data_IF_392675107120
#
_entry.id   IF_392675107120
#
_cell.length_a   1.000
_cell.length_b   1.000
_cell.length_c   1.000
_cell.angle_alpha   90.00
_cell.angle_beta   90.00
_cell.angle_gamma   90.00
#
_symmetry.space_group_name_H-M   'P 1'
#
loop_
_entity.id
_entity.type
_entity.pdbx_description
1 polymer ?
#
# COMPACT_ATOMS: atom_id res chain seq x y z
N UNK A 1 -0.91 8.20 11.15
CA UNK A 1 -1.47 9.38 10.45
C UNK A 1 0.18 10.14 10.11
N UNK A 2 -0.01 10.72 8.86
CA UNK A 2 1.02 11.42 8.30
C UNK A 2 0.87 13.37 8.33
N UNK A 3 1.53 14.16 8.91
CA UNK A 3 1.71 15.47 9.27
C UNK A 3 0.18 15.53 10.11
N UNK A 4 -0.18 14.53 11.29
CA UNK A 4 -1.39 14.56 11.56
C UNK A 4 -3.05 14.44 10.88
N UNK A 5 -2.44 14.17 9.78
CA UNK A 5 -3.93 13.88 8.31
C UNK A 5 -4.32 12.50 8.32
N UNK A 6 -5.05 11.07 8.63
CA UNK A 6 -5.26 10.53 8.05
C UNK A 6 -4.74 10.46 6.46
N UNK A 7 -4.19 9.32 5.56
CA UNK A 7 -3.67 9.32 4.45
C UNK A 7 -4.01 7.56 3.71
N UNK A 8 -4.54 7.85 2.63
CA UNK A 8 -4.70 6.44 1.84
C UNK A 8 -3.26 5.88 1.12
N UNK A 9 -2.88 4.56 1.46
CA UNK A 9 -1.93 4.41 0.65
C UNK A 9 -2.25 2.89 -0.37
N UNK A 10 -1.60 2.71 -1.03
CA UNK A 10 -1.70 1.47 -1.87
C UNK A 10 -2.01 1.85 -3.42
N UNK A 11 -1.91 1.46 -4.43
CA UNK A 11 -1.79 1.14 -5.69
C UNK A 11 -2.35 2.40 -6.52
N UNK A 12 -3.45 2.81 -5.69
CA UNK A 12 -4.09 4.31 -6.56
C UNK A 12 -3.27 5.46 -6.06
N UNK A 13 -2.67 5.80 -4.86
CA UNK A 13 -1.59 6.41 -3.96
C UNK A 13 -0.39 6.58 -5.13
N UNK A 14 0.06 5.04 -5.14
CA UNK A 14 1.52 4.83 -5.93
C UNK A 14 1.20 5.70 -7.28
N UNK A 15 -0.19 5.15 -8.39
CA UNK A 15 -0.18 5.41 -9.60
C UNK A 15 -0.37 7.46 -9.54
N UNK A 16 -1.28 8.07 -8.88
CA UNK A 16 -1.50 9.42 -8.68
C UNK A 16 0.24 9.79 -8.51
N UNK A 17 0.88 9.50 -7.39
CA UNK A 17 2.09 10.14 -7.55
C UNK A 17 2.85 10.16 -8.74
N UNK A 18 3.02 8.78 -9.04
CA UNK A 18 4.32 8.45 -9.92
C UNK A 18 3.58 9.36 -11.26
N UNK A 19 2.26 9.36 -11.48
CA UNK A 19 2.01 10.29 -13.02
C UNK A 19 2.06 11.74 -12.64
N UNK A 20 1.66 12.34 -11.32
CA UNK A 20 2.01 13.35 -11.24
C UNK A 20 3.50 13.73 -11.24
N UNK A 21 4.75 13.16 -10.65
CA UNK A 21 6.05 13.16 -11.22
C UNK A 21 6.17 13.01 -12.28
N UNK A 22 5.48 12.60 -13.66
CA UNK A 22 5.54 12.21 -14.72
C UNK A 22 6.35 11.19 -15.50
N UNK A 23 6.11 9.97 -14.51
CA UNK A 23 6.96 8.97 -14.44
C UNK A 23 6.18 8.25 -16.38
N UNK A 24 7.14 7.92 -16.95
CA UNK A 24 6.59 7.98 -18.43
C UNK A 24 6.03 6.81 -18.71
N UNK A 25 6.20 5.61 -17.90
CA UNK A 25 5.48 4.25 -18.19
C UNK A 25 4.24 3.96 -17.30
N UNK A 26 3.96 5.03 -16.61
CA UNK A 26 2.98 4.74 -15.08
C UNK A 26 2.10 6.13 -15.99
N UNK A 27 2.37 6.94 -16.74
CA UNK A 27 1.32 8.10 -17.47
C UNK A 27 1.72 7.22 -18.78
N UNK A 28 2.10 6.55 -20.01
CA UNK A 28 1.37 5.62 -20.68
C UNK A 28 0.67 5.04 -20.75
N UNK A 29 0.00 4.08 -19.26
CA UNK A 29 -0.53 2.87 -19.04
C UNK A 29 -1.68 3.49 -18.36
N UNK A 30 -1.41 5.04 -17.82
CA UNK A 30 -2.27 5.62 -16.82
C UNK A 30 -3.49 6.35 -18.46
N UNK A 31 -3.20 6.78 -19.28
CA UNK A 31 -3.25 7.92 -20.22
C UNK A 31 -3.78 6.73 -21.49
N UNK A 32 -3.65 5.91 -21.44
CA UNK A 32 -4.23 4.23 -21.97
C UNK A 32 -5.69 4.28 -21.31
N UNK A 33 -5.66 3.58 -20.20
CA UNK A 33 -6.55 3.43 -19.01
C UNK A 33 -8.03 4.08 -19.45
N UNK A 34 -6.98 5.40 -19.29
CA UNK A 34 -8.51 6.31 -19.08
C UNK A 34 -8.91 7.15 -20.73
N UNK A 35 -8.57 6.58 -21.29
CA UNK A 35 -8.58 7.16 -22.87
C UNK A 35 -9.38 5.69 -23.28
N UNK A 36 -9.47 4.48 -22.93
CA UNK A 36 -10.21 3.32 -23.21
C UNK A 36 -11.53 3.60 -22.34
N UNK A 37 -11.82 4.05 -20.97
CA UNK A 37 -12.93 4.36 -20.05
C UNK A 37 -13.81 5.60 -21.04
N UNK A 38 -13.01 6.58 -21.49
CA UNK A 38 -13.36 7.87 -22.01
C UNK A 38 -14.43 7.44 -23.36
N UNK A 39 -13.76 5.82 -24.02
CA UNK A 39 -14.63 6.08 -25.25
C UNK A 39 -15.53 4.74 -25.02
N UNK A 40 -15.42 4.25 -23.76
CA UNK A 40 -16.73 3.37 -23.27
C UNK A 40 -17.97 4.56 -22.90
N UNK A 41 -17.78 5.01 -22.12
CA UNK A 41 -17.91 6.41 -21.19
C UNK A 41 -18.94 7.22 -22.45
N UNK A 42 -18.93 7.26 -23.45
CA UNK A 42 -18.99 8.33 -24.64
C UNK A 42 -18.85 9.70 -24.14
N UNK A 43 -17.63 10.08 -22.75
CA UNK A 43 -17.30 11.31 -22.20
C UNK A 43 -15.99 10.94 -22.06
N UNK A 44 -15.66 12.54 -21.72
CA UNK A 44 -14.17 12.61 -21.46
C UNK A 44 -13.63 12.15 -19.75
N UNK A 45 -13.11 11.07 -19.44
CA UNK A 45 -12.37 11.08 -17.93
C UNK A 45 -11.03 11.55 -17.93
N UNK A 46 -11.49 12.17 -17.00
CA UNK A 46 -10.06 12.81 -16.10
C UNK A 46 -9.10 11.77 -15.44
N UNK A 47 -8.15 12.14 -14.87
CA UNK A 47 -7.72 11.37 -13.98
C UNK A 47 -7.81 11.55 -12.68
N UNK A 48 -8.55 12.19 -12.28
CA UNK A 48 -9.62 12.91 -11.14
C UNK A 48 -10.26 11.48 -10.57
N UNK A 49 -10.88 10.75 -12.44
CA UNK A 49 -11.96 10.16 -11.67
C UNK A 49 -11.14 8.30 -10.72
N UNK A 50 -9.83 8.86 -11.06
CA UNK A 50 -9.73 7.68 -10.31
C UNK A 50 -9.64 7.35 -8.68
N UNK A 51 -10.00 8.72 -8.16
CA UNK A 51 -10.89 8.97 -7.18
C UNK A 51 -11.82 8.21 -6.57
N UNK A 52 -11.67 7.19 -6.78
CA UNK A 52 -12.98 6.01 -6.78
C UNK A 52 -12.94 4.77 -6.56
N UNK A 53 -14.09 3.90 -6.08
CA UNK A 53 -13.83 2.43 -5.80
C UNK A 53 -13.20 1.53 -6.94
N UNK A 54 -13.32 1.58 -8.29
CA UNK A 54 -13.49 1.56 -9.60
C UNK A 54 -11.94 2.00 -9.49
N UNK A 55 -11.48 2.90 -9.72
CA UNK A 55 -10.35 3.50 -9.63
C UNK A 55 -9.19 2.93 -9.27
N UNK A 56 -9.73 2.42 -7.82
CA UNK A 56 -8.34 1.75 -6.88
C UNK A 56 -8.44 0.34 -7.53
N UNK A 57 -8.97 -0.13 -7.64
CA UNK A 57 -8.99 -1.49 -9.03
C UNK A 57 -8.71 -1.39 -10.38
N UNK A 58 -8.38 -0.11 -11.04
CA UNK A 58 -7.68 0.44 -12.09
C UNK A 58 -6.49 0.59 -12.05
N UNK A 59 -6.32 1.40 -11.36
CA UNK A 59 -4.50 1.87 -10.38
C UNK A 59 -4.38 0.24 -10.22
N UNK A 60 -4.19 -0.91 -9.64
CA UNK A 60 -3.93 -1.85 -9.46
C UNK A 60 -3.26 -2.61 -10.70
N UNK A 61 -4.30 -2.30 -11.65
CA UNK A 61 -4.04 -3.44 -13.20
C UNK A 61 -3.15 -2.71 -13.58
N UNK A 62 -3.22 -0.84 -13.48
CA UNK A 62 -1.89 -0.55 -14.18
C UNK A 62 -0.41 -0.48 -13.29
N UNK A 63 -0.29 -0.60 -12.25
CA UNK A 63 0.73 -0.39 -11.34
C UNK A 63 1.42 -1.83 -11.91
N UNK A 64 0.81 -2.87 -12.34
CA UNK A 64 1.06 -4.18 -12.42
C UNK A 64 1.59 -4.31 -13.73
N UNK A 65 1.32 -3.64 -14.70
CA UNK A 65 1.70 -3.09 -16.04
C UNK A 65 2.83 -2.72 -16.39
N UNK A 66 3.46 -1.36 -14.93
CA UNK A 66 4.23 -1.07 -14.92
C UNK A 66 5.44 -1.68 -14.61
N UNK A 67 5.34 -2.50 -13.37
CA UNK A 67 5.64 -3.74 -12.53
C UNK A 67 6.46 -4.92 -13.65
N UNK A 68 5.58 -4.80 -14.69
CA UNK A 68 5.81 -5.75 -15.72
C UNK A 68 7.10 -5.51 -16.60
N UNK A 69 7.25 -4.18 -17.27
CA UNK A 69 7.99 -3.61 -17.84
C UNK A 69 9.50 -3.49 -17.56
N UNK A 70 9.18 -3.25 -15.80
CA UNK A 70 10.08 -2.91 -15.33
C UNK A 70 11.33 -3.75 -14.75
N UNK A 71 10.45 -5.34 -14.79
CA UNK A 71 11.00 -6.58 -14.74
C UNK A 71 12.02 -6.69 -15.90
N UNK A 72 11.93 -6.53 -16.97
CA UNK A 72 12.59 -6.80 -17.94
C UNK A 72 13.99 -6.11 -18.00
N UNK A 73 13.92 -4.65 -17.69
CA UNK A 73 14.66 -3.68 -16.97
C UNK A 73 15.88 -3.88 -16.39
N UNK A 74 15.58 -5.03 -15.05
CA UNK A 74 15.75 -5.06 -14.26
C UNK A 74 17.11 -6.68 -14.66
N UNK A 75 16.10 -7.22 -15.46
CA UNK A 75 16.93 -8.54 -15.90
C UNK A 75 18.08 -8.06 -16.84
N UNK A 76 17.85 -7.37 -17.86
CA UNK A 76 19.14 -6.94 -18.49
C UNK A 76 20.17 -6.07 -17.32
N UNK A 77 19.97 -4.98 -16.30
CA UNK A 77 20.29 -3.97 -15.93
C UNK A 77 21.34 -5.22 -14.53
N UNK A 78 20.97 -6.79 -14.62
CA UNK A 78 21.62 -7.68 -13.87
C UNK A 78 22.78 -8.30 -14.83
N UNK A 79 22.09 -9.18 -16.21
CA UNK A 79 22.85 -9.32 -16.93
C UNK A 79 24.10 -8.67 -17.20
N UNK A 80 24.10 -7.08 -17.22
CA UNK A 80 24.85 -6.47 -17.51
C UNK A 80 26.03 -6.15 -16.88
N UNK A 81 25.99 -5.85 -15.59
CA UNK A 81 26.40 -5.81 -14.55
C UNK A 81 27.40 -7.18 -14.65
N UNK A 82 26.79 -8.80 -14.55
CA UNK A 82 27.64 -9.58 -14.62
C UNK A 82 28.43 -10.21 -15.77
N UNK A 83 27.98 -9.76 -16.86
CA UNK A 83 29.03 -9.30 -17.90
C UNK A 83 30.05 -8.47 -18.03
N UNK A 84 30.24 -7.39 -16.85
CA UNK A 84 31.16 -6.67 -16.69
C UNK A 84 32.23 -7.13 -15.46
N UNK A 85 31.93 -8.21 -14.85
CA UNK A 85 32.72 -8.83 -13.95
C UNK A 85 31.96 -8.77 -12.84
N UNK A 86 31.19 -8.00 -12.52
CA UNK A 86 30.87 -7.93 -11.06
C UNK A 86 29.89 -9.18 -10.67
N UNK A 87 29.94 -10.18 -9.40
CA UNK A 87 29.70 -10.77 -8.93
C UNK A 87 29.49 -10.46 -7.15
N UNK A 88 29.28 -9.38 -6.94
CA UNK A 88 29.31 -8.93 -5.78
C UNK A 88 27.76 -9.12 -4.96
N UNK A 89 27.38 -9.86 -4.36
CA UNK A 89 26.32 -10.03 -3.80
C UNK A 89 25.74 -10.04 -2.37
N UNK A 90 26.75 -9.50 -1.58
CA UNK A 90 26.65 -9.44 -0.12
C UNK A 90 27.82 -8.98 0.45
N UNK A 91 27.23 -7.74 1.60
CA UNK A 91 27.75 -7.12 2.22
C UNK A 91 28.04 -7.80 4.00
N UNK A 92 28.90 -8.13 4.33
CA UNK A 92 28.71 -8.20 5.75
C UNK A 92 28.47 -6.99 6.84
N UNK A 93 27.08 -7.34 7.67
CA UNK A 93 26.77 -6.28 8.08
C UNK A 93 27.77 -6.21 9.75
N UNK A 94 28.14 -5.07 10.11
CA UNK A 94 28.87 -5.45 11.94
C UNK A 94 27.80 -4.36 12.61
N UNK A 95 27.68 -4.63 13.68
CA UNK A 95 26.53 -4.46 15.14
C UNK A 95 27.66 -3.85 15.99
N UNK A 96 27.62 -2.57 15.81
CA UNK A 96 28.68 -1.88 16.68
C UNK A 96 27.50 -1.60 18.26
N UNK A 97 28.93 -1.64 19.02
CA UNK A 97 27.87 -1.17 20.58
C UNK A 97 27.04 -0.08 20.64
N UNK A 98 26.16 -0.18 21.79
CA UNK A 98 25.58 1.15 21.52
C UNK A 98 24.18 0.80 20.96
N UNK A 99 23.41 2.36 21.03
CA UNK A 99 21.75 2.54 20.40
C UNK A 99 22.16 2.44 18.44
N UNK A 100 21.69 1.52 18.18
CA UNK A 100 21.32 1.91 16.37
C UNK A 100 19.73 2.13 16.21
N UNK A 101 19.64 2.74 15.49
CA UNK A 101 18.01 2.89 14.77
C UNK A 101 18.00 2.97 13.05
N UNK A 102 16.91 2.07 12.81
CA UNK A 102 16.74 1.79 11.21
C UNK A 102 15.63 2.16 11.17
N UNK A 103 15.52 2.32 9.80
CA UNK A 103 14.19 2.39 8.95
C UNK A 103 14.25 1.62 7.81
N UNK A 104 13.56 0.97 6.95
CA UNK A 104 13.38 0.40 6.18
C UNK A 104 11.83 0.56 5.38
N UNK A 105 11.89 1.28 4.05
CA UNK A 105 10.46 1.58 3.57
C UNK A 105 10.45 0.33 2.40
N UNK A 106 9.57 0.06 2.38
CA UNK A 106 8.90 -1.18 0.73
C UNK A 106 7.46 -0.34 0.35
N UNK A 107 7.57 -0.41 -1.37
CA UNK A 107 6.54 -0.14 -1.96
C UNK A 107 5.76 -1.26 -2.02
N UNK A 108 4.95 -1.98 -0.88
CA UNK A 108 4.41 -3.46 -1.40
C UNK A 108 2.96 -3.27 -1.91
N UNK A 109 2.54 -4.80 -2.59
CA UNK A 109 1.34 -4.50 -3.30
C UNK A 109 0.27 -3.69 -2.91
N UNK A 110 -0.04 -3.41 -1.54
CA UNK A 110 -1.34 -2.66 -0.97
C UNK A 110 -0.67 -1.30 0.03
N UNK A 111 0.83 -1.12 -0.71
CA UNK A 111 1.07 0.03 -0.27
C UNK A 111 2.13 0.60 0.41
N UNK A 112 2.37 1.85 1.03
CA UNK A 112 3.51 2.09 1.46
C UNK A 112 3.87 1.03 2.92
N UNK A 113 4.53 0.38 2.67
CA UNK A 113 5.29 -0.43 4.35
C UNK A 113 6.59 -0.03 4.88
N UNK A 114 6.81 -0.31 5.81
CA UNK A 114 7.71 0.75 6.65
C UNK A 114 8.29 -0.16 8.31
N UNK A 115 9.41 -0.69 8.35
CA UNK A 115 9.92 -1.62 9.40
C UNK A 115 11.01 -0.83 10.26
N UNK A 116 10.39 -0.60 11.49
CA UNK A 116 11.51 0.35 12.29
C UNK A 116 12.41 -0.61 13.53
N UNK A 117 13.61 -0.80 13.38
CA UNK A 117 14.15 -0.75 14.54
C UNK A 117 15.03 -0.32 14.86
N UNK A 118 14.88 -0.50 16.64
CA UNK A 118 16.32 -0.29 17.49
C UNK A 118 17.14 -1.21 17.57
N UNK A 119 18.45 -1.17 17.67
CA UNK A 119 19.15 -2.55 17.64
C UNK A 119 19.57 -2.22 19.05
N UNK A 120 20.68 -2.78 20.11
CA UNK A 120 21.41 -2.06 21.13
C UNK A 120 22.28 -3.47 21.47
N UNK A 121 23.10 -3.22 21.25
CA UNK A 121 24.25 -4.18 21.59
C UNK A 121 24.36 -5.56 20.44
N UNK A 122 24.07 -5.43 19.11
CA UNK A 122 23.91 -5.92 18.57
C UNK A 122 22.52 -7.13 18.50
N UNK A 123 21.57 -6.79 19.68
CA UNK A 123 20.46 -7.18 19.24
C UNK A 123 19.20 -6.32 19.38
N UNK A 124 17.87 -7.00 19.18
CA UNK A 124 16.30 -6.06 18.69
C UNK A 124 15.82 -6.00 19.91
N UNK A 125 16.09 -4.21 20.19
CA UNK A 125 15.65 -3.78 21.31
C UNK A 125 14.23 -2.70 20.87
N UNK A 126 14.05 -2.65 20.16
CA UNK A 126 12.42 -2.19 19.42
C UNK A 126 12.17 -2.64 17.91
N UNK A 127 11.26 -3.71 17.95
CA UNK A 127 10.66 -3.43 16.55
C UNK A 127 9.20 -3.23 16.27
N UNK A 128 8.95 -2.19 15.12
CA UNK A 128 8.01 -1.78 14.49
C UNK A 128 7.58 -2.15 13.77
N UNK A 129 6.11 -2.57 12.81
CA UNK A 129 6.29 -2.36 11.85
C UNK A 129 4.55 -1.53 11.47
N UNK A 130 4.98 -0.59 10.47
CA UNK A 130 3.81 0.69 10.08
C UNK A 130 3.48 -0.01 8.53
N UNK A 131 2.30 -0.35 8.30
CA UNK A 131 2.39 -1.73 7.33
C UNK A 131 0.46 -0.89 6.59
N UNK A 132 0.90 -1.24 5.36
CA UNK A 132 0.03 -0.33 4.30
C UNK A 132 -1.84 -1.03 4.60
N UNK A 133 -2.16 -1.86 4.93
CA UNK A 133 -3.40 -2.64 5.88
C UNK A 133 -3.69 -1.13 7.08
N UNK A 134 -2.85 -1.25 8.15
CA UNK A 134 -2.87 -0.28 9.12
C UNK A 134 -3.08 1.24 8.75
N UNK A 135 -2.56 1.50 7.88
CA UNK A 135 -3.01 2.86 7.03
C UNK A 135 -4.33 3.32 6.63
N UNK A 136 -5.13 2.39 5.65
CA UNK A 136 -6.32 1.80 5.30
C UNK A 136 -7.21 1.51 6.19
N UNK A 137 -7.08 0.90 6.62
CA UNK A 137 -8.11 0.02 7.66
C UNK A 137 -8.29 0.65 8.98
N UNK A 138 -7.06 1.65 9.75
CA UNK A 138 -7.05 2.56 10.81
C UNK A 138 -8.21 2.83 11.35
N UNK A 139 -8.61 2.65 12.55
CA UNK A 139 -10.15 3.99 13.02
C UNK A 139 -9.73 5.14 12.66
N UNK A 140 -11.16 5.62 13.76
CA UNK A 140 -10.59 7.34 13.85
C UNK A 140 -9.67 7.63 14.81
N UNK A 141 -8.46 8.71 14.72
CA UNK A 141 -7.80 8.55 15.22
C UNK A 141 -8.03 9.94 16.40
N UNK A 142 -6.75 10.59 17.01
CA UNK A 142 -6.80 10.97 18.22
C UNK A 142 -7.58 12.45 17.98
N UNK A 143 -8.49 12.77 17.23
CA UNK A 143 -9.05 13.97 16.23
C UNK A 143 -10.39 13.32 15.85
N UNK A 144 -10.90 12.28 16.35
CA UNK A 144 -12.29 11.40 15.59
C UNK A 144 -12.11 11.81 13.99
N UNK A 145 -11.23 11.75 12.80
CA UNK A 145 -10.66 11.80 11.83
C UNK A 145 -10.86 10.55 11.31
N UNK A 146 -11.89 10.22 10.32
CA UNK A 146 -12.15 8.62 10.04
C UNK A 146 -10.84 8.34 9.09
N UNK A 147 -10.66 6.91 8.86
CA UNK A 147 -9.85 6.13 7.95
C UNK A 147 -10.11 6.20 6.74
N UNK A 148 -9.20 5.46 5.66
CA UNK A 148 -9.90 5.73 4.32
C UNK A 148 -10.87 4.51 4.02
N UNK A 149 -10.98 3.54 4.68
CA UNK A 149 -12.22 2.49 4.79
C UNK A 149 -13.62 3.20 5.36
N UNK A 150 -13.11 3.89 6.79
CA UNK A 150 -14.80 4.80 6.91
C UNK A 150 -14.88 5.54 6.52
N UNK A 151 -14.26 6.50 5.62
CA UNK A 151 -14.55 7.60 4.65
C UNK A 151 -15.20 7.06 3.39
N UNK A 152 -14.61 5.90 3.13
CA UNK A 152 -15.20 5.26 1.76
C UNK A 152 -16.71 5.26 1.74
N UNK A 153 -17.02 4.39 2.87
CA UNK A 153 -18.27 3.74 2.83
C UNK A 153 -19.42 5.12 2.66
N UNK A 154 -18.81 5.96 3.97
CA UNK A 154 -20.35 7.51 4.03
C UNK A 154 -20.82 7.66 2.43
N UNK A 155 -22.13 7.41 2.25
CA UNK A 155 -23.05 8.00 1.16
C UNK A 155 -22.73 6.81 0.51
N UNK A 156 -22.20 5.64 0.55
CA UNK A 156 -22.47 3.87 -0.08
C UNK A 156 -23.64 4.08 -0.17
N UNK A 157 -24.76 3.85 -1.86
CA UNK A 157 -26.06 3.29 -1.79
C UNK A 157 -26.11 1.58 -0.99
N UNK A 158 -26.82 1.10 -0.38
CA UNK A 158 -27.10 0.08 -0.04
C UNK A 158 -28.44 -0.55 -0.47
N UNK A 159 -28.82 -1.48 -0.89
CA UNK A 159 -30.20 -1.79 -1.16
C UNK A 159 -30.49 -2.78 -0.77
N UNK A 160 -29.53 -4.00 -0.22
CA UNK A 160 -30.56 -4.94 1.08
C UNK A 160 -29.37 -4.86 2.26
N UNK A 161 -29.45 -4.47 3.38
CA UNK A 161 -29.04 -4.21 4.33
C UNK A 161 -28.14 -5.39 5.36
N UNK A 162 -29.41 -6.41 4.57
CA UNK A 162 -28.77 -7.79 4.91
C UNK A 162 -27.79 -8.99 4.34
N UNK A 163 -27.68 -8.36 3.18
CA UNK A 163 -26.62 -8.72 2.09
C UNK A 163 -26.20 -7.22 1.43
N UNK A 164 -24.64 -6.51 2.42
CA UNK A 164 -24.63 -5.38 1.51
C UNK A 164 -23.30 -5.13 0.43
N UNK A 165 -23.93 -5.46 -0.93
CA UNK A 165 -22.54 -5.81 -1.29
C UNK A 165 -21.99 -5.08 -1.63
N UNK A 166 -22.92 -3.35 -2.20
CA UNK A 166 -21.81 -2.32 -2.30
C UNK A 166 -20.29 -2.04 -0.89
N UNK A 167 -20.95 -2.29 -0.15
CA UNK A 167 -20.14 -2.07 1.07
C UNK A 167 -18.69 -2.77 0.94
N UNK A 168 -19.03 -4.32 0.19
CA UNK A 168 -18.32 -5.58 0.23
C UNK A 168 -17.09 -4.53 -1.06
N UNK A 169 -17.68 -4.31 -1.90
CA UNK A 169 -17.40 -3.63 -3.13
C UNK A 169 -16.07 -2.85 -2.78
N UNK A 170 -16.49 -1.61 -2.03
CA UNK A 170 -15.94 -0.83 -1.88
C UNK A 170 -14.55 -1.28 -1.10
N UNK A 171 -15.05 -1.76 -0.01
CA UNK A 171 -13.65 -2.46 0.82
C UNK A 171 -12.52 -3.39 0.09
N UNK A 172 -13.34 -4.07 -0.50
CA UNK A 172 -12.49 -5.15 -1.43
C UNK A 172 -11.46 -4.42 -2.32
N UNK A 173 -12.05 -3.12 -3.00
CA UNK A 173 -10.97 -2.25 -4.13
C UNK A 173 -10.15 -2.30 -3.24
N UNK A 174 -9.64 -1.79 -1.36
CA UNK A 174 -8.28 -1.41 -1.57
C UNK A 174 -7.66 -3.18 -0.81
N UNK A 175 -8.28 -4.41 -0.98
CA UNK A 175 -7.21 -5.38 -0.66
C UNK A 175 -7.02 -5.68 0.24
N UNK A 176 -8.05 -6.22 1.21
CA UNK A 176 -8.03 -5.98 2.44
C UNK A 176 -6.61 -7.05 3.07
N UNK A 177 -5.51 -6.89 3.93
CA UNK A 177 -4.54 -8.15 4.80
C UNK A 177 -5.07 -7.76 5.91
N UNK A 178 -5.89 -8.33 7.07
CA UNK A 178 -6.32 -8.14 8.16
C UNK A 178 -4.58 -8.84 9.27
N UNK A 179 -4.26 -10.02 8.84
CA UNK A 179 -3.11 -10.32 9.21
C UNK A 179 -1.72 -9.23 9.02
N UNK A 180 -1.75 -8.82 8.09
CA UNK A 180 -0.53 -7.30 7.74
C UNK A 180 -1.62 -6.19 8.43
N UNK A 181 -2.25 -6.39 9.04
CA UNK A 181 -2.92 -4.90 10.05
C UNK A 181 -2.41 -5.21 11.34
N UNK A 182 -2.83 -6.20 11.57
CA UNK A 182 -2.81 -6.55 13.03
C UNK A 182 -1.59 -6.99 13.81
N UNK A 183 -1.33 -8.14 13.21
CA UNK A 183 0.21 -8.22 13.73
C UNK A 183 0.55 -8.71 14.97
N UNK A 184 -0.30 -9.60 15.29
CA UNK A 184 -0.30 -10.28 16.54
C UNK A 184 0.24 -11.40 16.58
N UNK A 185 0.74 -11.91 17.74
CA UNK A 185 1.80 -13.19 17.27
C UNK A 185 2.03 -13.47 18.82
N UNK A 186 1.36 -14.64 19.33
CA UNK A 186 1.58 -15.28 20.84
C UNK A 186 1.98 -16.55 20.47
N UNK A 187 3.33 -16.95 20.79
CA UNK A 187 4.43 -18.20 20.54
C UNK A 187 3.58 -18.90 21.40
N UNK A 188 2.68 -18.61 22.74
CA UNK A 188 2.05 -19.47 23.74
C UNK A 188 0.50 -19.37 23.47
N UNK A 189 0.05 -19.72 22.37
CA UNK A 189 -1.58 -19.57 22.09
C UNK A 189 -2.35 -18.88 23.23
N UNK A 190 -2.42 -18.04 23.51
CA UNK A 190 -3.09 -17.08 24.85
C UNK A 190 -4.14 -16.77 23.93
N UNK A 191 -5.02 -16.21 24.40
CA UNK A 191 -6.17 -14.89 24.06
C UNK A 191 -5.43 -13.42 24.31
N UNK A 192 -4.87 -12.80 23.14
CA UNK A 192 -4.37 -11.45 23.21
C UNK A 192 -4.90 -10.78 23.60
N UNK A 193 -5.99 -10.31 22.99
CA UNK A 193 -7.29 -9.11 23.16
C UNK A 193 -8.72 -9.82 23.19
N UNK A 194 -9.26 -9.19 24.07
CA UNK A 194 -11.24 -9.43 23.45
C UNK A 194 -11.57 -8.11 23.27
N UNK A 195 -12.11 -7.57 22.17
CA UNK A 195 -13.00 -6.31 22.06
C UNK A 195 -14.24 -6.45 21.95
N UNK A 196 -14.90 -6.17 23.26
CA UNK A 196 -16.37 -5.76 22.99
C UNK A 196 -16.91 -4.39 22.71
N UNK A 197 -17.35 -4.60 21.29
CA UNK A 197 -18.41 -3.47 20.64
C UNK A 197 -20.15 -3.51 21.18
N UNK A 198 -20.13 -2.62 21.64
CA UNK A 198 -21.43 -2.44 22.18
C UNK A 198 -22.57 -1.85 21.12
N UNK A 199 -23.40 -2.33 20.39
CA UNK A 199 -24.26 -1.67 19.52
C UNK A 199 -25.95 -1.01 20.64
#
# INVERSE_FOLDING_TARGET
TFNGKPAQVGPLANVLCMYAAGHGPTKTYTDGLLKTVSSLAGATVGISALHSTIGRHAARAVRCAVLHDSLLGQWQALMDNIGKGDYTTFNQPVFPKGEQRGVGFHEAPRGVLSHWVVIQDGKIKNYQCVVPSTWNAGPRNSKDAPGPYEASLVGNPVADPEKPLEVLRTVHSFDPCLACAIHLLDPASREIVTVRTTV
#
